data_IF_236004629207
#
_entry.id   IF_236004629207
#
_cell.length_a   1.000
_cell.length_b   1.000
_cell.length_c   1.000
_cell.angle_alpha   90.00
_cell.angle_beta   90.00
_cell.angle_gamma   90.00
#
_symmetry.space_group_name_H-M   'P 1'
#
loop_
_entity.id
_entity.type
_entity.pdbx_description
1 polymer ?
#
# COMPACT_ATOMS: atom_id res chain seq x y z
N UNK A 1 -9.52 25.89 -19.07
CA UNK A 1 -9.09 25.23 -20.49
C UNK A 1 -7.37 25.07 -19.72
N UNK A 2 -6.41 24.16 -20.33
CA UNK A 2 -5.65 23.59 -20.16
C UNK A 2 -5.66 22.45 -18.90
N UNK A 3 -5.43 21.18 -19.07
CA UNK A 3 -4.88 20.49 -20.01
C UNK A 3 -4.23 19.04 -19.51
N UNK A 4 -4.85 18.13 -19.34
CA UNK A 4 -4.52 17.16 -19.26
C UNK A 4 -3.30 16.71 -20.05
N UNK A 5 -1.70 16.40 -19.79
CA UNK A 5 -1.01 15.16 -20.56
C UNK A 5 0.32 14.94 -19.75
N UNK A 6 0.66 13.60 -19.79
CA UNK A 6 1.97 12.96 -19.34
C UNK A 6 1.91 12.23 -18.82
N UNK A 7 1.93 11.03 -19.87
CA UNK A 7 2.22 9.35 -20.02
C UNK A 7 3.74 9.64 -19.88
N UNK A 8 4.78 8.82 -19.45
CA UNK A 8 5.81 8.26 -20.55
C UNK A 8 7.22 8.87 -19.82
N UNK A 9 7.88 8.10 -19.35
CA UNK A 9 9.45 7.21 -19.64
C UNK A 9 10.16 7.39 -18.24
N UNK A 10 10.27 6.00 -17.29
CA UNK A 10 11.49 6.13 -17.39
C UNK A 10 11.91 3.96 -17.19
N UNK A 11 12.70 3.38 -18.02
CA UNK A 11 12.56 2.60 -18.08
C UNK A 11 13.89 1.29 -16.74
N UNK A 12 14.05 -0.09 -16.42
CA UNK A 12 14.64 -0.26 -15.16
C UNK A 12 16.02 -0.59 -15.76
N UNK A 13 17.06 0.28 -14.74
CA UNK A 13 18.29 -0.36 -14.68
C UNK A 13 18.58 -0.97 -14.02
N UNK A 14 19.16 -2.24 -14.63
CA UNK A 14 20.20 -2.94 -13.25
C UNK A 14 19.88 -3.63 -11.93
N UNK A 15 19.47 -5.33 -12.25
CA UNK A 15 20.06 -5.89 -11.51
C UNK A 15 21.67 -6.75 -11.26
N UNK A 16 22.47 -6.26 -11.05
CA UNK A 16 23.75 -6.96 -10.59
C UNK A 16 23.89 -7.63 -9.27
N UNK A 17 24.42 -8.80 -9.93
CA UNK A 17 25.34 -10.56 -9.34
C UNK A 17 25.04 -9.98 -7.52
N UNK A 18 24.38 -11.30 -6.83
CA UNK A 18 24.77 -11.89 -6.27
C UNK A 18 25.67 -12.74 -6.45
N UNK A 19 27.18 -12.68 -6.08
CA UNK A 19 28.31 -13.67 -5.98
C UNK A 19 28.57 -14.38 -4.42
N UNK A 20 28.52 -15.88 -5.02
CA UNK A 20 28.73 -17.13 -4.17
C UNK A 20 29.79 -17.52 -4.78
N UNK A 21 31.10 -17.48 -4.43
CA UNK A 21 32.28 -17.99 -4.75
C UNK A 21 32.71 -19.48 -3.75
N UNK A 22 33.04 -20.59 -4.65
CA UNK A 22 33.71 -21.53 -3.70
C UNK A 22 34.56 -21.81 -4.82
N UNK A 23 36.01 -21.76 -4.32
CA UNK A 23 37.04 -22.10 -4.62
C UNK A 23 37.16 -24.20 -4.65
N UNK A 24 38.00 -24.31 -5.21
CA UNK A 24 38.94 -24.33 -5.87
C UNK A 24 40.21 -24.96 -5.27
N UNK A 25 40.18 -26.72 -6.48
CA UNK A 25 41.01 -27.34 -5.98
C UNK A 25 41.49 -28.57 -6.98
N UNK A 26 42.80 -28.37 -7.16
CA UNK A 26 43.38 -28.50 -8.69
C UNK A 26 43.81 -30.42 -8.43
N UNK A 27 43.75 -30.87 -9.92
CA UNK A 27 44.86 -31.74 -10.69
C UNK A 27 44.07 -32.15 -12.02
N UNK A 28 44.52 -31.96 -12.99
CA UNK A 28 45.94 -32.09 -14.09
C UNK A 28 45.03 -33.54 -14.58
N UNK A 29 45.14 -33.68 -15.92
CA UNK A 29 45.41 -34.35 -16.55
C UNK A 29 45.17 -34.64 -18.68
N UNK A 30 46.16 -33.96 -19.30
CA UNK A 30 45.95 -34.07 -20.33
C UNK A 30 45.20 -34.55 -21.35
N UNK A 31 45.07 -33.13 -22.39
CA UNK A 31 45.22 -32.74 -23.72
C UNK A 31 44.01 -34.04 -24.97
N UNK A 32 43.89 -33.33 -26.02
CA UNK A 32 44.75 -32.72 -27.13
C UNK A 32 43.76 -31.51 -28.17
N UNK A 33 44.59 -30.64 -27.54
CA UNK A 33 44.86 -29.93 -29.17
C UNK A 33 43.81 -29.26 -30.08
N UNK A 34 42.88 -28.61 -30.66
CA UNK A 34 42.23 -27.95 -31.83
C UNK A 34 41.63 -27.11 -31.99
N UNK A 35 42.64 -25.77 -32.49
CA UNK A 35 42.14 -24.35 -33.48
C UNK A 35 41.66 -23.91 -32.21
N UNK A 36 41.46 -22.58 -31.89
CA UNK A 36 42.10 -21.48 -33.09
C UNK A 36 40.85 -21.26 -33.37
N UNK A 37 39.93 -19.66 -33.10
CA UNK A 37 39.09 -19.32 -33.58
C UNK A 37 37.78 -18.22 -32.24
N UNK A 38 38.69 -17.41 -32.15
CA UNK A 38 38.08 -15.83 -31.67
C UNK A 38 36.46 -15.35 -32.61
N UNK A 39 35.55 -16.03 -32.30
CA UNK A 39 34.36 -15.35 -33.05
C UNK A 39 33.53 -15.42 -31.83
N UNK A 40 32.67 -13.99 -32.06
CA UNK A 40 31.65 -13.32 -31.14
C UNK A 40 30.96 -14.53 -31.02
N UNK A 41 31.03 -15.10 -30.23
CA UNK A 41 29.72 -16.72 -29.93
C UNK A 41 28.80 -15.62 -28.96
N UNK A 42 27.87 -14.32 -30.49
CA UNK A 42 26.35 -14.20 -29.91
C UNK A 42 25.33 -15.07 -29.67
N UNK A 43 24.16 -15.21 -28.74
CA UNK A 43 23.36 -16.17 -28.48
C UNK A 43 22.91 -17.42 -29.19
N UNK A 44 23.51 -17.27 -30.55
CA UNK A 44 23.28 -18.40 -31.63
C UNK A 44 24.19 -19.81 -31.72
N UNK A 45 25.01 -19.39 -30.79
CA UNK A 45 25.64 -20.62 -30.40
C UNK A 45 25.56 -21.75 -29.17
N UNK A 46 24.79 -21.79 -28.74
CA UNK A 46 24.42 -22.51 -27.38
C UNK A 46 23.31 -23.61 -27.59
N UNK A 47 22.93 -24.23 -28.96
CA UNK A 47 21.26 -24.48 -28.71
C UNK A 47 22.12 -26.03 -29.45
N UNK A 48 22.42 -26.48 -28.62
CA UNK A 48 23.28 -27.89 -28.93
C UNK A 48 22.13 -29.22 -28.38
N UNK A 49 20.68 -28.75 -28.69
CA UNK A 49 19.64 -29.20 -28.64
C UNK A 49 19.36 -30.09 -29.65
N UNK A 50 18.29 -31.43 -29.48
CA UNK A 50 17.99 -31.95 -30.99
C UNK A 50 16.56 -31.09 -30.96
N UNK A 51 15.56 -30.85 -32.25
CA UNK A 51 14.63 -30.36 -32.89
C UNK A 51 13.51 -30.15 -31.75
N UNK A 52 13.53 -31.56 -31.29
CA UNK A 52 12.70 -32.31 -30.68
C UNK A 52 12.33 -31.89 -29.42
N UNK A 53 13.79 -31.42 -28.55
CA UNK A 53 13.72 -31.04 -27.03
C UNK A 53 13.51 -29.33 -27.41
N UNK A 54 13.77 -28.85 -28.73
CA UNK A 54 13.20 -27.14 -28.52
C UNK A 54 11.69 -27.21 -28.38
N UNK A 55 11.51 -28.00 -29.24
CA UNK A 55 9.99 -28.19 -29.70
C UNK A 55 9.29 -28.65 -28.08
N UNK A 56 9.68 -29.63 -27.35
CA UNK A 56 9.19 -29.62 -26.42
C UNK A 56 9.19 -28.10 -25.25
N UNK A 57 10.32 -27.44 -25.36
CA UNK A 57 10.41 -26.45 -24.63
C UNK A 57 9.80 -25.36 -24.78
N UNK A 58 9.27 -24.79 -25.79
CA UNK A 58 8.35 -24.35 -26.72
C UNK A 58 6.91 -24.19 -26.36
N UNK A 59 6.29 -25.77 -26.15
CA UNK A 59 5.20 -26.42 -25.48
C UNK A 59 4.74 -26.26 -24.13
N UNK A 60 6.05 -25.87 -23.28
CA UNK A 60 6.01 -25.92 -22.18
C UNK A 60 6.20 -24.09 -22.03
N UNK A 61 6.97 -23.68 -22.72
CA UNK A 61 6.52 -21.98 -22.65
C UNK A 61 5.37 -21.72 -23.02
N UNK A 62 4.58 -22.24 -24.02
CA UNK A 62 3.19 -21.40 -24.68
C UNK A 62 2.04 -22.33 -23.22
N UNK A 63 2.53 -23.60 -22.78
CA UNK A 63 1.75 -23.35 -21.41
C UNK A 63 1.65 -22.69 -20.73
N UNK A 64 2.57 -22.41 -20.30
CA UNK A 64 3.00 -21.56 -19.11
C UNK A 64 2.54 -19.93 -19.15
N UNK A 65 2.60 -19.44 -20.44
CA UNK A 65 2.52 -17.75 -20.85
C UNK A 65 0.70 -18.18 -20.66
N UNK A 66 -0.16 -19.33 -21.47
CA UNK A 66 -1.59 -19.67 -21.61
C UNK A 66 -2.18 -19.80 -20.19
N UNK A 67 -1.50 -20.16 -19.12
CA UNK A 67 -1.55 -20.54 -17.67
C UNK A 67 -1.38 -19.23 -16.95
N UNK A 68 -0.26 -18.18 -17.36
CA UNK A 68 -0.60 -16.72 -16.72
C UNK A 68 -1.47 -16.16 -17.03
N UNK A 69 -2.14 -16.39 -18.47
CA UNK A 69 -3.02 -15.57 -19.02
C UNK A 69 -4.40 -15.87 -18.40
N UNK A 70 -4.79 -17.09 -17.96
CA UNK A 70 -5.98 -17.49 -17.41
C UNK A 70 -5.89 -17.23 -16.29
N UNK A 71 -4.43 -17.11 -14.92
CA UNK A 71 -4.88 -16.92 -14.27
C UNK A 71 -4.93 -15.13 -13.55
N UNK A 72 -4.45 -14.44 -14.52
CA UNK A 72 -4.39 -13.10 -14.66
C UNK A 72 -6.24 -12.51 -14.69
N UNK A 73 -7.31 -13.57 -16.04
CA UNK A 73 -8.69 -13.51 -16.21
C UNK A 73 -8.98 -13.49 -14.65
N UNK A 74 -8.97 -15.17 -14.32
CA UNK A 74 -9.67 -15.41 -13.07
C UNK A 74 -9.05 -14.36 -11.89
N UNK A 75 -7.77 -13.40 -11.59
CA UNK A 75 -7.84 -12.56 -10.68
C UNK A 75 -8.65 -11.40 -10.95
N UNK A 76 -8.83 -10.72 -12.26
CA UNK A 76 -9.29 -10.02 -12.54
C UNK A 76 -10.81 -10.42 -12.57
N UNK A 77 -11.42 -11.19 -12.70
CA UNK A 77 -13.27 -11.45 -12.25
C UNK A 77 -13.37 -11.80 -10.92
N UNK A 78 -12.48 -11.76 -10.04
CA UNK A 78 -12.19 -12.15 -8.70
C UNK A 78 -12.45 -10.66 -7.87
N UNK A 79 -11.58 -9.68 -8.72
CA UNK A 79 -11.44 -8.37 -8.24
C UNK A 79 -12.50 -7.88 -8.86
N UNK A 80 -13.13 -7.78 -10.03
CA UNK A 80 -14.28 -7.55 -10.50
C UNK A 80 -15.53 -7.52 -9.27
N UNK A 81 -15.95 -8.94 -8.96
CA UNK A 81 -16.80 -9.18 -7.77
C UNK A 81 -16.59 -8.47 -7.09
N UNK A 82 -15.68 -8.58 -6.23
CA UNK A 82 -14.95 -7.88 -4.83
C UNK A 82 -15.38 -6.17 -4.96
N UNK A 83 -14.92 -5.75 -6.22
CA UNK A 83 -15.54 -3.91 -6.41
C UNK A 83 -17.23 -3.90 -6.25
N UNK A 84 -17.74 -4.82 -7.15
CA UNK A 84 -19.23 -5.16 -7.04
C UNK A 84 -19.93 -5.15 -5.55
N UNK A 85 -19.50 -5.96 -4.81
CA UNK A 85 -19.49 -6.16 -3.55
C UNK A 85 -19.10 -4.95 -2.31
N UNK A 86 -18.16 -4.32 -2.41
CA UNK A 86 -17.73 -3.60 -1.55
C UNK A 86 -18.63 -1.58 -2.42
N UNK A 87 -18.92 -1.41 -3.28
CA UNK A 87 -19.71 -1.03 -3.82
C UNK A 87 -20.88 -0.88 -3.15
N UNK A 88 -21.51 -2.25 -3.16
CA UNK A 88 -23.10 -2.53 -2.65
C UNK A 88 -22.96 -2.28 -1.01
N UNK A 89 -21.58 -2.74 -0.37
CA UNK A 89 -21.60 -2.26 0.90
C UNK A 89 -21.17 -0.53 1.59
N UNK A 90 -21.13 -0.07 0.41
CA UNK A 90 -20.90 1.10 0.75
C UNK A 90 -22.19 2.16 1.06
N UNK A 91 -22.93 1.43 0.10
CA UNK A 91 -24.48 1.67 -0.05
C UNK A 91 -25.09 1.82 1.30
N UNK A 92 -24.82 0.21 1.66
CA UNK A 92 -25.63 -0.16 2.85
C UNK A 92 -25.30 0.78 4.05
N UNK A 93 -23.78 1.10 4.00
CA UNK A 93 -23.06 1.74 4.60
C UNK A 93 -23.41 2.87 4.99
N UNK A 94 -24.02 3.64 4.00
CA UNK A 94 -23.99 5.12 3.41
C UNK A 94 -25.78 5.23 4.73
N UNK A 95 -26.21 4.45 4.31
CA UNK A 95 -28.16 3.83 4.57
C UNK A 95 -28.09 3.59 6.19
N UNK A 96 -27.19 2.67 6.50
CA UNK A 96 -27.49 2.55 7.98
C UNK A 96 -26.82 4.03 8.75
N UNK A 97 -25.75 4.76 8.46
CA UNK A 97 -25.40 5.80 8.70
C UNK A 97 -26.34 6.59 9.05
N UNK A 98 -27.13 6.89 7.81
CA UNK A 98 -28.71 7.39 8.24
C UNK A 98 -29.54 6.95 9.56
N UNK A 99 -29.65 6.13 9.15
CA UNK A 99 -30.82 5.04 10.26
C UNK A 99 -30.15 5.64 11.58
N UNK A 100 -28.91 5.14 11.59
CA UNK A 100 -27.66 5.46 13.21
C UNK A 100 -28.30 6.86 13.45
N UNK A 101 -28.28 8.10 12.17
CA UNK A 101 -27.99 9.12 13.08
C UNK A 101 -29.46 9.86 13.43
N UNK A 102 -30.52 9.31 12.62
CA UNK A 102 -31.58 8.92 12.57
C UNK A 102 -32.57 8.60 14.36
N UNK A 103 -32.14 7.51 14.48
CA UNK A 103 -32.01 6.98 15.51
C UNK A 103 -31.28 7.63 17.15
N UNK A 104 -30.42 8.05 16.82
CA UNK A 104 -29.45 8.74 17.86
C UNK A 104 -30.12 10.26 18.18
N UNK A 105 -30.62 10.45 17.12
CA UNK A 105 -31.21 11.94 17.39
C UNK A 105 -32.75 11.52 18.15
N UNK A 106 -32.99 10.60 17.83
CA UNK A 106 -34.62 10.22 18.31
C UNK A 106 -34.50 9.82 20.23
N UNK A 107 -33.21 8.94 20.38
CA UNK A 107 -32.68 8.66 21.62
C UNK A 107 -32.24 10.01 22.53
N UNK A 108 -30.87 10.71 21.88
CA UNK A 108 -30.59 11.94 22.30
C UNK A 108 -31.81 13.24 22.68
N UNK A 109 -32.45 13.28 21.83
CA UNK A 109 -33.27 14.51 22.00
C UNK A 109 -34.68 14.14 22.49
N UNK A 110 -34.76 12.87 22.67
CA UNK A 110 -36.32 12.60 23.26
C UNK A 110 -37.10 12.55 21.93
N UNK A 111 -38.21 12.50 22.57
CA UNK A 111 -39.79 12.98 21.83
C UNK A 111 -39.66 14.66 21.63
N UNK A 112 -39.29 15.10 20.74
CA UNK A 112 -38.85 16.62 20.38
C UNK A 112 -39.13 17.64 21.13
N UNK A 113 -38.49 18.54 21.93
CA UNK A 113 -39.03 19.65 23.57
C UNK A 113 -40.00 20.12 22.48
N UNK A 114 -40.98 20.00 23.12
CA UNK A 114 -42.35 21.18 23.37
C UNK A 114 -41.65 22.34 23.51
N UNK A 115 -42.47 23.98 22.58
CA UNK A 115 -41.63 25.10 23.05
C UNK A 115 -41.65 25.52 24.39
N UNK A 116 -41.77 25.18 25.44
CA UNK A 116 -41.65 25.24 26.98
C UNK A 116 -40.00 24.68 27.40
N UNK A 117 -39.34 24.34 26.80
CA UNK A 117 -38.20 23.66 27.09
C UNK A 117 -36.91 23.71 26.58
N UNK A 118 -36.24 25.37 26.66
CA UNK A 118 -35.49 25.96 25.99
C UNK A 118 -34.50 26.96 26.99
N UNK A 119 -33.89 25.97 27.58
CA UNK A 119 -32.39 26.66 28.69
C UNK A 119 -32.24 28.19 28.29
N UNK A 120 -31.79 28.91 28.81
CA UNK A 120 -31.24 30.49 28.27
C UNK A 120 -30.11 30.62 27.41
N UNK A 121 -30.67 31.39 26.38
CA UNK A 121 -29.24 30.95 25.28
C UNK A 121 -28.06 31.56 25.40
N UNK A 122 -27.56 32.43 26.52
CA UNK A 122 -26.60 32.58 27.07
C UNK A 122 -25.29 31.15 27.59
N UNK A 123 -26.07 30.51 28.30
CA UNK A 123 -25.35 29.14 28.81
C UNK A 123 -25.17 28.17 27.52
N UNK A 124 -25.97 28.07 26.50
CA UNK A 124 -25.96 27.41 25.23
C UNK A 124 -24.45 28.18 24.66
N UNK A 125 -24.54 29.65 24.64
CA UNK A 125 -23.59 30.05 23.79
C UNK A 125 -22.20 29.72 24.54
N UNK A 126 -21.94 29.53 25.70
CA UNK A 126 -20.42 29.15 26.44
C UNK A 126 -19.98 28.06 26.24
N UNK A 127 -21.20 27.07 26.40
CA UNK A 127 -20.90 25.48 25.94
C UNK A 127 -20.81 25.23 24.79
N UNK A 128 -21.20 26.05 23.57
CA UNK A 128 -20.86 25.78 22.07
C UNK A 128 -19.57 26.11 21.85
N UNK A 129 -18.90 27.20 22.97
CA UNK A 129 -17.62 27.91 22.60
C UNK A 129 -16.33 27.13 23.24
N UNK A 130 -17.10 26.25 24.33
CA UNK A 130 -16.26 25.33 24.78
C UNK A 130 -15.97 24.05 24.33
N UNK A 131 -17.03 23.54 23.39
CA UNK A 131 -17.06 22.70 22.94
C UNK A 131 -16.02 22.46 21.32
N UNK A 132 -16.28 23.94 20.69
CA UNK A 132 -15.03 24.37 19.77
C UNK A 132 -13.69 24.61 20.40
N UNK A 133 -13.81 25.09 20.69
CA UNK A 133 -12.28 24.92 21.68
C UNK A 133 -11.65 23.76 22.07
N UNK A 134 -12.55 22.73 22.65
CA UNK A 134 -12.06 21.05 22.55
C UNK A 134 -11.84 20.69 21.18
N UNK A 135 -12.68 21.03 20.21
CA UNK A 135 -13.06 20.20 18.89
C UNK A 135 -10.98 20.72 18.02
N UNK A 136 -10.82 22.06 18.44
CA UNK A 136 -9.80 22.69 17.96
C UNK A 136 -8.60 22.48 18.27
N UNK A 137 -8.63 21.45 19.77
CA UNK A 137 -7.75 20.91 20.25
C UNK A 137 -6.99 20.12 19.98
N UNK A 138 -8.44 19.02 19.93
CA UNK A 138 -8.29 17.40 19.63
C UNK A 138 -8.03 17.77 17.70
N UNK A 139 -8.51 18.56 16.71
CA UNK A 139 -7.68 18.61 15.45
C UNK A 139 -6.19 19.30 15.66
N UNK A 140 -5.68 19.88 16.46
CA UNK A 140 -4.49 20.40 16.35
C UNK A 140 -3.45 19.06 17.27
N UNK A 141 -3.88 18.29 17.64
CA UNK A 141 -3.12 16.91 17.98
C UNK A 141 -3.05 16.17 17.20
N UNK A 142 -4.16 15.75 16.62
CA UNK A 142 -4.55 14.80 15.09
C UNK A 142 -3.60 15.49 14.18
N UNK A 143 -3.38 16.54 13.79
CA UNK A 143 -2.17 17.43 12.97
C UNK A 143 -1.05 17.10 13.68
N UNK A 144 -0.74 17.38 14.38
CA UNK A 144 0.96 16.99 15.08
C UNK A 144 1.25 16.09 15.04
N UNK A 145 0.29 14.69 15.81
CA UNK A 145 0.34 13.19 15.15
C UNK A 145 0.39 12.95 14.07
N UNK A 146 0.09 12.92 12.74
CA UNK A 146 -0.32 12.89 11.48
C UNK A 146 1.30 13.49 10.96
N UNK A 147 2.16 14.28 11.58
CA UNK A 147 3.15 15.23 11.33
C UNK A 147 4.29 14.13 11.55
N UNK A 148 4.23 13.71 13.03
CA UNK A 148 5.31 13.35 13.66
C UNK A 148 4.90 11.72 12.92
N UNK A 149 3.97 10.61 12.60
CA UNK A 149 4.42 9.91 11.76
C UNK A 149 4.90 9.68 10.05
N UNK A 150 4.52 11.27 9.40
CA UNK A 150 5.11 11.49 8.25
C UNK A 150 6.52 11.92 8.06
N UNK A 151 7.09 12.25 9.21
CA UNK A 151 8.61 12.34 9.41
C UNK A 151 8.96 10.67 10.32
N UNK A 152 8.87 9.77 11.10
CA UNK A 152 9.05 8.44 10.99
C UNK A 152 8.94 7.86 9.92
N UNK A 153 8.34 8.38 9.14
CA UNK A 153 8.12 7.46 7.66
C UNK A 153 9.51 7.38 6.96
N UNK A 154 9.77 8.85 6.53
CA UNK A 154 10.55 9.50 6.25
C UNK A 154 11.96 8.88 6.85
N UNK A 155 12.14 8.87 7.74
CA UNK A 155 13.39 8.60 8.87
C UNK A 155 13.81 7.06 9.10
N UNK A 156 12.78 6.32 8.46
CA UNK A 156 12.97 5.10 8.45
C UNK A 156 14.69 4.48 8.89
N UNK A 157 14.85 3.61 10.21
CA UNK A 157 15.91 2.95 10.84
C UNK A 157 15.43 2.76 11.82
N UNK A 158 15.97 1.19 12.39
CA UNK A 158 15.27 0.37 13.11
C UNK A 158 15.11 0.64 15.06
N UNK A 159 15.83 2.12 14.98
CA UNK A 159 16.67 2.53 16.26
C UNK A 159 15.83 3.72 16.67
N UNK A 160 14.85 4.11 15.96
CA UNK A 160 14.64 5.90 15.82
C UNK A 160 12.91 5.02 16.66
N UNK A 161 12.53 3.81 16.32
CA UNK A 161 10.88 3.82 16.76
C UNK A 161 10.44 4.06 18.24
N UNK A 162 11.65 3.43 18.67
CA UNK A 162 11.24 3.52 20.82
C UNK A 162 11.30 4.88 21.65
N UNK A 163 12.38 5.65 20.82
CA UNK A 163 12.32 6.98 21.24
C UNK A 163 11.11 7.66 20.55
N UNK A 164 10.86 7.47 19.28
CA UNK A 164 10.11 8.49 19.02
C UNK A 164 8.41 7.52 19.13
N UNK A 165 8.25 6.75 20.02
CA UNK A 165 6.90 6.21 20.25
C UNK A 165 6.86 7.00 21.96
N UNK A 166 7.68 7.27 22.80
CA UNK A 166 7.52 8.32 23.79
C UNK A 166 7.62 9.92 23.49
N UNK A 167 8.24 9.87 22.74
CA UNK A 167 7.65 11.70 22.51
C UNK A 167 6.64 11.77 21.60
N UNK A 168 6.18 10.85 21.31
CA UNK A 168 4.44 10.94 20.62
C UNK A 168 3.45 10.82 21.96
N UNK A 169 3.65 9.86 23.03
CA UNK A 169 3.34 9.63 24.24
C UNK A 169 3.49 10.89 25.32
N UNK A 170 4.27 11.63 25.18
CA UNK A 170 4.55 13.27 25.46
C UNK A 170 3.93 14.05 24.80
N UNK A 171 4.30 13.93 23.77
CA UNK A 171 2.80 15.12 22.61
C UNK A 171 1.21 15.06 23.00
N UNK A 172 0.84 14.01 23.65
CA UNK A 172 -0.53 13.27 23.66
C UNK A 172 -0.52 14.01 25.68
N UNK A 173 0.47 13.69 26.41
CA UNK A 173 0.39 13.92 27.83
C UNK A 173 0.34 15.51 28.31
N UNK A 174 0.89 16.48 27.54
CA UNK A 174 1.00 17.98 27.47
C UNK A 174 -0.08 18.53 28.64
N UNK A 175 -1.39 18.22 28.58
CA UNK A 175 -2.47 18.24 29.11
C UNK A 175 -3.26 18.01 29.84
N UNK A 176 -2.68 17.05 30.88
CA UNK A 176 -3.27 16.48 32.11
C UNK A 176 -2.90 17.22 33.13
N UNK A 177 -2.93 18.42 33.31
CA UNK A 177 -2.50 19.22 34.38
C UNK A 177 -3.70 20.26 34.34
N UNK A 178 -4.45 20.56 35.88
CA UNK A 178 -5.87 20.76 35.57
C UNK A 178 -5.50 22.84 35.69
#
# INVERSE_FOLDING_TARGET
>A
RRGCNGWARRGPEGLGAVGSGRGGGAEELAGPSGGGGQEEGGWRGQSRGSPQQLAERYADLAASYSEALRQREEREWHNGRLRQENARLRLENRRLRRENRCLFRQTLLGPGPGPDQTPPAAERGEEAEALRAQLGRLQEKHRRALRHLRRCRAASGPEASDLEDRELDELLQEDEQP
#
